data_IF_366097465878
#
_entry.id   IF_366097465878
#
_cell.length_a   1.000
_cell.length_b   1.000
_cell.length_c   1.000
_cell.angle_alpha   90.00
_cell.angle_beta   90.00
_cell.angle_gamma   90.00
#
_symmetry.space_group_name_H-M   'P 1'
#
loop_
_entity.id
_entity.type
_entity.pdbx_description
1 polymer ?
#
# COMPACT_ATOMS: atom_id res chain seq x y z
N UNK A 1 3.03 -31.83 -5.52
CA UNK A 1 1.43 -31.22 -6.10
C UNK A 1 1.81 -29.73 -6.46
N UNK A 2 1.03 -29.49 -7.36
CA UNK A 2 0.66 -28.23 -8.04
C UNK A 2 0.20 -27.09 -7.51
N UNK A 3 -0.05 -26.05 -7.10
CA UNK A 3 -0.16 -25.06 -6.48
C UNK A 3 -1.87 -24.60 -6.77
N UNK A 4 -1.70 -25.29 -7.66
CA UNK A 4 -3.01 -24.99 -8.80
C UNK A 4 -4.46 -25.97 -8.61
N UNK A 5 -3.96 -27.27 -7.92
CA UNK A 5 -5.08 -28.67 -7.86
C UNK A 5 -5.95 -28.22 -7.01
N UNK A 6 -6.88 -28.65 -7.66
CA UNK A 6 -8.97 -28.10 -7.14
C UNK A 6 -9.14 -26.74 -6.82
N UNK A 7 -8.51 -25.79 -8.00
CA UNK A 7 -9.17 -24.37 -8.15
C UNK A 7 -10.01 -24.20 -9.60
N UNK A 8 -10.70 -23.11 -9.33
CA UNK A 8 -11.97 -23.43 -10.50
C UNK A 8 -11.41 -22.07 -11.55
N UNK A 9 -11.76 -21.85 -12.60
CA UNK A 9 -11.58 -20.65 -13.50
C UNK A 9 -12.64 -20.10 -14.25
N UNK A 10 -13.14 -19.13 -14.90
CA UNK A 10 -13.76 -18.95 -15.56
C UNK A 10 -13.15 -18.25 -16.79
N UNK A 11 -12.90 -18.89 -17.81
CA UNK A 11 -12.19 -18.28 -19.37
C UNK A 11 -13.54 -17.94 -19.96
N UNK A 12 -13.22 -16.93 -20.59
CA UNK A 12 -13.89 -16.29 -22.21
C UNK A 12 -13.29 -16.11 -23.34
N UNK A 13 -13.82 -16.51 -24.39
CA UNK A 13 -13.84 -16.05 -25.46
C UNK A 13 -13.06 -17.01 -26.27
N UNK A 14 -13.14 -16.93 -27.66
CA UNK A 14 -13.48 -18.01 -28.81
C UNK A 14 -11.59 -18.44 -29.75
N UNK A 15 -10.96 -17.62 -29.18
CA UNK A 15 -9.59 -17.91 -29.75
C UNK A 15 -8.34 -17.93 -28.90
N UNK A 16 -8.32 -16.53 -28.13
CA UNK A 16 -7.30 -17.14 -27.20
C UNK A 16 -7.58 -16.99 -25.68
N UNK A 17 -9.02 -17.15 -25.56
CA UNK A 17 -9.64 -17.83 -24.34
C UNK A 17 -9.47 -19.47 -24.45
N UNK A 18 -9.46 -20.03 -25.24
CA UNK A 18 -9.31 -21.41 -25.22
C UNK A 18 -8.34 -22.18 -25.18
N UNK A 19 -6.91 -21.42 -25.81
CA UNK A 19 -5.62 -21.56 -25.24
C UNK A 19 -5.29 -21.26 -23.90
N UNK A 20 -6.37 -20.40 -23.06
CA UNK A 20 -5.85 -20.10 -21.39
C UNK A 20 -6.82 -21.57 -21.00
N UNK A 21 -7.49 -21.92 -21.19
CA UNK A 21 -8.75 -22.65 -21.24
C UNK A 21 -7.89 -23.90 -20.92
N UNK A 22 -7.06 -24.27 -21.70
CA UNK A 22 -6.14 -25.55 -21.96
C UNK A 22 -4.75 -25.70 -20.85
N UNK A 23 -4.55 -24.11 -20.77
CA UNK A 23 -3.41 -23.96 -20.03
C UNK A 23 -3.57 -24.12 -18.06
N UNK A 24 -4.75 -23.63 -17.90
CA UNK A 24 -5.79 -24.05 -16.55
C UNK A 24 -6.36 -25.60 -16.70
N UNK A 25 -6.69 -26.17 -17.41
CA UNK A 25 -6.79 -27.87 -17.54
C UNK A 25 -5.63 -28.37 -17.29
N UNK A 26 -4.33 -28.13 -18.18
CA UNK A 26 -2.90 -28.48 -17.41
C UNK A 26 -2.80 -29.12 -16.43
N UNK A 27 -3.03 -27.74 -15.87
CA UNK A 27 -2.67 -27.62 -14.14
C UNK A 27 -3.91 -28.35 -13.14
N UNK A 28 -4.77 -29.18 -13.67
CA UNK A 28 -5.67 -29.81 -12.93
C UNK A 28 -6.63 -28.78 -12.19
N UNK A 29 -6.92 -27.39 -12.84
CA UNK A 29 -8.16 -26.93 -12.63
C UNK A 29 -9.11 -26.83 -13.18
N UNK A 30 -10.28 -27.11 -12.23
CA UNK A 30 -11.33 -27.09 -13.00
C UNK A 30 -11.88 -25.64 -13.75
N UNK A 31 -12.39 -25.70 -15.49
CA UNK A 31 -12.74 -24.77 -16.12
C UNK A 31 -14.34 -24.50 -16.77
N UNK A 32 -14.87 -23.38 -16.25
CA UNK A 32 -15.53 -22.99 -17.09
C UNK A 32 -15.81 -22.20 -18.30
N UNK A 33 -15.80 -22.48 -19.29
CA UNK A 33 -15.76 -22.00 -20.46
C UNK A 33 -16.96 -21.29 -20.89
N UNK A 34 -17.00 -20.25 -21.71
CA UNK A 34 -17.95 -19.16 -21.68
C UNK A 34 -17.57 -18.32 -22.92
N UNK A 35 -18.53 -18.37 -23.93
CA UNK A 35 -18.60 -18.39 -25.31
C UNK A 35 -19.56 -17.71 -26.11
N UNK A 36 -19.80 -17.05 -27.01
CA UNK A 36 -21.26 -16.82 -27.27
C UNK A 36 -21.27 -17.75 -28.90
N UNK A 37 -19.83 -18.66 -28.88
CA UNK A 37 -20.10 -19.70 -29.92
C UNK A 37 -20.40 -21.14 -29.31
N UNK A 38 -21.69 -21.48 -29.28
CA UNK A 38 -21.93 -23.23 -28.60
C UNK A 38 -21.04 -23.93 -29.62
N UNK A 39 -20.94 -23.76 -31.02
CA UNK A 39 -20.25 -25.31 -30.98
C UNK A 39 -18.94 -25.04 -30.78
N UNK A 40 -18.41 -23.85 -30.67
CA UNK A 40 -16.93 -24.07 -30.23
C UNK A 40 -16.13 -23.86 -28.64
N UNK A 41 -17.36 -23.89 -28.00
CA UNK A 41 -17.30 -24.00 -26.68
C UNK A 41 -17.67 -25.70 -25.86
N UNK A 42 -18.58 -25.94 -26.64
CA UNK A 42 -19.20 -27.42 -26.42
C UNK A 42 -17.88 -27.94 -27.16
N UNK A 43 -17.12 -27.79 -27.72
CA UNK A 43 -16.24 -28.65 -28.81
C UNK A 43 -14.81 -28.54 -27.26
N UNK A 44 -14.36 -27.17 -26.89
CA UNK A 44 -13.10 -26.99 -26.40
C UNK A 44 -13.67 -27.45 -24.49
N UNK A 45 -15.08 -27.82 -23.85
CA UNK A 45 -15.05 -28.43 -23.25
C UNK A 45 -14.82 -30.27 -23.12
N UNK A 46 -15.68 -30.05 -24.40
CA UNK A 46 -14.85 -31.93 -24.64
C UNK A 46 -13.72 -32.44 -24.45
N UNK A 47 -12.65 -31.43 -25.64
CA UNK A 47 -11.00 -31.62 -25.65
C UNK A 47 -10.59 -31.53 -24.14
N UNK A 48 -11.08 -30.58 -23.16
CA UNK A 48 -10.67 -30.91 -21.71
C UNK A 48 -10.88 -31.96 -21.00
N UNK A 49 -12.16 -32.73 -21.10
CA UNK A 49 -12.82 -33.36 -20.52
C UNK A 49 -11.74 -35.19 -21.08
N UNK A 50 -11.45 -35.06 -21.80
CA UNK A 50 -10.65 -35.84 -22.77
C UNK A 50 -9.27 -35.61 -22.15
N UNK A 51 -8.65 -34.48 -21.52
CA UNK A 51 -7.82 -34.58 -20.35
C UNK A 51 -7.77 -34.70 -18.75
N UNK A 52 -9.13 -35.27 -18.62
CA UNK A 52 -9.50 -35.78 -17.21
C UNK A 52 -9.45 -35.08 -16.04
N UNK A 53 -9.93 -33.50 -17.09
CA UNK A 53 -10.54 -32.39 -16.25
C UNK A 53 -11.99 -32.00 -16.48
N UNK A 54 -12.45 -31.95 -15.18
CA UNK A 54 -13.88 -31.24 -15.47
C UNK A 54 -13.54 -30.16 -15.77
N UNK A 55 -15.28 -29.53 -16.96
CA UNK A 55 -15.23 -28.44 -17.41
C UNK A 55 -17.10 -28.68 -17.56
N UNK A 56 -17.26 -27.23 -17.67
CA UNK A 56 -18.33 -26.57 -18.13
C UNK A 56 -17.91 -25.44 -19.52
N UNK A 57 -19.39 -25.81 -20.15
CA UNK A 57 -19.94 -24.66 -21.00
C UNK A 57 -20.84 -24.23 -20.47
N UNK A 58 -20.22 -22.83 -20.59
CA UNK A 58 -21.64 -22.16 -20.38
C UNK A 58 -22.32 -20.54 -21.57
N UNK A 59 -23.01 -20.96 -22.39
CA UNK A 59 -23.26 -19.67 -23.82
C UNK A 59 -23.16 -18.78 -22.88
N UNK A 60 -22.72 -17.70 -23.09
CA UNK A 60 -22.59 -16.55 -22.48
C UNK A 60 -22.61 -15.30 -23.75
N UNK A 61 -23.18 -14.15 -23.57
CA UNK A 61 -22.96 -12.68 -24.14
C UNK A 61 -22.80 -11.92 -22.98
N UNK A 62 -21.30 -11.94 -23.09
CA UNK A 62 -20.47 -10.68 -22.56
C UNK A 62 -21.08 -9.52 -22.21
N UNK A 63 -22.12 -8.89 -23.00
CA UNK A 63 -22.54 -7.79 -22.72
C UNK A 63 -23.99 -8.20 -22.51
N UNK A 64 -24.72 -8.90 -22.39
CA UNK A 64 -25.99 -9.20 -21.67
C UNK A 64 -25.40 -9.67 -19.96
N UNK A 65 -26.01 -8.83 -19.02
CA UNK A 65 -25.76 -8.72 -17.48
C UNK A 65 -26.47 -9.78 -16.96
N UNK A 66 -27.41 -10.69 -17.69
CA UNK A 66 -28.32 -11.31 -16.87
C UNK A 66 -27.67 -12.69 -17.24
N UNK A 67 -27.05 -13.18 -18.80
CA UNK A 67 -26.23 -14.03 -19.10
C UNK A 67 -25.09 -14.59 -18.22
N UNK A 68 -24.24 -13.07 -17.76
CA UNK A 68 -23.28 -13.22 -17.01
C UNK A 68 -23.56 -13.61 -15.86
N UNK A 69 -24.38 -13.20 -14.97
CA UNK A 69 -25.02 -14.01 -13.47
C UNK A 69 -25.22 -15.46 -14.07
N UNK A 70 -25.58 -15.99 -15.10
CA UNK A 70 -26.26 -17.08 -15.38
C UNK A 70 -24.66 -17.96 -15.02
N UNK A 71 -23.75 -17.66 -15.91
CA UNK A 71 -22.37 -18.01 -16.16
C UNK A 71 -22.28 -18.39 -14.52
N UNK A 72 -21.65 -17.32 -13.91
CA UNK A 72 -20.71 -17.26 -12.41
C UNK A 72 -21.64 -18.26 -11.76
N UNK A 73 -23.21 -17.98 -11.42
CA UNK A 73 -23.73 -18.99 -11.16
C UNK A 73 -23.92 -20.57 -11.47
N UNK A 74 -23.89 -20.72 -12.94
CA UNK A 74 -23.35 -21.90 -13.07
C UNK A 74 -21.98 -22.72 -12.96
N UNK A 75 -21.27 -22.02 -12.73
CA UNK A 75 -20.15 -22.21 -12.49
C UNK A 75 -19.69 -22.51 -10.71
N UNK A 76 -20.36 -21.88 -10.07
CA UNK A 76 -20.34 -21.83 -8.59
C UNK A 76 -21.40 -23.29 -8.06
N UNK A 77 -22.46 -23.21 -9.08
CA UNK A 77 -23.20 -24.45 -8.86
C UNK A 77 -22.37 -26.14 -9.29
N UNK A 78 -21.67 -25.95 -10.16
CA UNK A 78 -21.02 -27.37 -10.44
C UNK A 78 -19.60 -27.31 -10.09
N UNK A 79 -18.69 -26.71 -9.71
CA UNK A 79 -17.81 -26.82 -9.08
C UNK A 79 -18.16 -26.70 -7.59
N UNK A 80 -18.41 -25.75 -7.14
CA UNK A 80 -18.92 -25.34 -5.64
C UNK A 80 -17.90 -24.30 -5.38
N UNK A 81 -17.34 -23.46 -6.32
CA UNK A 81 -16.57 -22.79 -5.81
C UNK A 81 -15.65 -21.61 -7.34
N UNK A 82 -15.48 -20.05 -7.39
CA UNK A 82 -14.65 -20.09 -8.24
C UNK A 82 -13.73 -18.79 -7.78
N UNK A 83 -12.43 -19.38 -8.21
CA UNK A 83 -11.07 -18.67 -7.73
C UNK A 83 -10.58 -17.63 -8.91
N UNK A 84 -10.59 -17.99 -10.29
CA UNK A 84 -10.25 -17.16 -11.14
C UNK A 84 -11.53 -16.53 -11.85
N UNK A 85 -11.60 -15.33 -12.56
CA UNK A 85 -11.97 -14.83 -14.13
C UNK A 85 -11.03 -14.22 -14.94
N UNK A 86 -11.00 -14.95 -16.12
CA UNK A 86 -10.34 -14.23 -16.90
C UNK A 86 -11.40 -13.67 -18.14
N UNK A 87 -11.36 -12.26 -18.74
CA UNK A 87 -11.96 -11.39 -19.40
C UNK A 87 -10.69 -11.40 -20.59
N UNK A 88 -11.20 -11.68 -21.55
CA UNK A 88 -10.27 -11.02 -23.34
C UNK A 88 -10.71 -9.46 -23.15
N UNK A 89 -9.40 -8.83 -23.33
CA UNK A 89 -9.34 -7.41 -23.60
C UNK A 89 -10.24 -7.38 -25.25
N UNK A 90 -11.08 -6.92 -25.65
CA UNK A 90 -11.56 -6.73 -27.45
C UNK A 90 -10.70 -5.06 -27.58
N UNK A 91 -9.19 -5.46 -28.12
CA UNK A 91 -8.26 -4.36 -28.28
C UNK A 91 -8.38 -4.85 -29.86
N UNK A 92 -8.92 -3.36 -30.35
CA UNK A 92 -8.18 -3.74 -32.28
C UNK A 92 -6.86 -2.94 -32.02
N UNK A 93 -6.07 -3.78 -32.23
CA UNK A 93 -4.26 -3.85 -32.55
C UNK A 93 -3.13 -3.79 -31.74
N UNK A 94 -2.04 -3.83 -31.94
CA UNK A 94 -1.43 -4.72 -31.26
C UNK A 94 -0.81 -5.84 -30.34
N UNK A 95 -0.26 -6.60 -30.36
CA UNK A 95 0.38 -7.87 -30.09
C UNK A 95 1.01 -7.51 -28.88
N UNK A 96 0.92 -7.73 -27.60
CA UNK A 96 1.87 -7.78 -26.19
C UNK A 96 1.55 -8.70 -25.08
N UNK A 97 2.48 -9.01 -24.44
CA UNK A 97 2.00 -10.43 -24.02
C UNK A 97 2.06 -9.87 -22.06
N UNK A 98 0.29 -10.22 -22.07
CA UNK A 98 0.44 -10.15 -20.84
C UNK A 98 -0.58 -11.32 -20.19
N UNK A 99 -1.01 -11.70 -19.54
CA UNK A 99 -1.25 -12.05 -18.09
C UNK A 99 -0.83 -12.45 -16.96
N UNK A 100 -0.30 -11.45 -15.91
CA UNK A 100 0.18 -11.60 -14.57
C UNK A 100 -0.65 -13.04 -14.15
N UNK A 101 -0.28 -14.08 -14.16
CA UNK A 101 -0.93 -15.00 -13.17
C UNK A 101 -0.57 -14.47 -11.25
N UNK A 102 -1.40 -14.30 -10.72
CA UNK A 102 -1.00 -14.22 -9.22
C UNK A 102 -1.13 -15.67 -8.65
N UNK A 103 -0.02 -16.16 -8.10
CA UNK A 103 0.08 -16.98 -7.08
C UNK A 103 1.56 -17.11 -6.32
N UNK A 104 1.78 -16.97 -4.95
CA UNK A 104 3.05 -16.64 -4.39
C UNK A 104 2.29 -17.42 -3.14
N UNK A 105 2.47 -18.21 -2.47
CA UNK A 105 4.22 -19.03 -1.92
C UNK A 105 3.96 -20.01 -1.21
N UNK A 106 5.64 -20.79 -1.46
CA UNK A 106 6.21 -20.96 -0.44
C UNK A 106 6.29 -23.25 -0.43
N UNK A 107 7.63 -24.12 -0.82
CA UNK A 107 7.25 -24.58 -1.00
C UNK A 107 8.15 -25.91 0.22
N UNK A 108 8.29 -26.76 -0.69
CA UNK A 108 8.97 -27.76 0.34
C UNK A 108 9.84 -28.73 -0.52
N UNK A 109 11.22 -29.36 0.26
CA UNK A 109 11.74 -30.75 0.47
C UNK A 109 12.89 -30.80 -1.43
N UNK A 110 14.11 -30.57 -1.08
CA UNK A 110 15.44 -31.55 -0.57
C UNK A 110 15.42 -32.53 -1.87
N UNK A 111 16.47 -32.90 -2.45
CA UNK A 111 17.62 -33.91 -2.55
C UNK A 111 19.09 -33.62 -3.13
N UNK A 112 19.89 -34.00 -2.46
CA UNK A 112 21.03 -34.10 -2.04
C UNK A 112 21.58 -34.47 -3.75
N UNK A 113 23.05 -34.18 -3.92
CA UNK A 113 24.56 -35.04 -4.45
C UNK A 113 25.53 -34.23 -4.17
N UNK A 114 26.54 -34.77 -3.98
CA UNK A 114 28.21 -34.42 -3.53
C UNK A 114 28.50 -33.81 -4.86
N UNK A 115 30.20 -32.51 -4.38
CA UNK A 115 30.84 -32.74 -5.08
C UNK A 115 31.52 -31.82 -3.93
N UNK A 116 32.86 -32.71 -3.50
CA UNK A 116 33.91 -32.17 -2.63
C UNK A 116 34.87 -31.06 -3.67
N UNK A 117 35.21 -29.76 -2.72
CA UNK A 117 36.62 -29.55 -3.34
C UNK A 117 36.57 -28.40 -2.29
N UNK A 118 37.70 -28.94 -1.34
CA UNK A 118 37.99 -27.90 -0.39
C UNK A 118 39.06 -27.03 -0.80
N UNK A 119 38.53 -25.45 -0.58
CA UNK A 119 39.66 -24.29 -1.09
C UNK A 119 39.48 -23.51 0.43
N UNK A 120 40.49 -23.59 1.12
CA UNK A 120 40.40 -23.30 2.39
C UNK A 120 41.27 -21.56 2.30
N UNK A 121 40.21 -21.06 2.08
CA UNK A 121 40.53 -19.07 1.99
C UNK A 121 40.19 -18.59 3.18
N UNK A 122 41.63 -18.16 4.26
CA UNK A 122 41.55 -17.89 5.38
C UNK A 122 40.52 -16.48 5.52
N UNK A 123 39.55 -16.47 5.99
CA UNK A 123 38.92 -15.34 6.47
C UNK A 123 39.49 -14.47 7.27
N UNK A 124 40.56 -13.12 6.70
CA UNK A 124 40.36 -12.22 7.04
C UNK A 124 39.17 -11.30 7.57
N UNK A 125 39.20 -10.99 8.76
CA UNK A 125 37.99 -9.90 8.62
C UNK A 125 37.98 -8.73 7.84
N UNK A 126 37.02 -8.63 6.93
CA UNK A 126 36.86 -7.50 6.01
C UNK A 126 36.65 -6.72 7.31
N UNK A 127 37.01 -5.26 7.43
CA UNK A 127 36.40 -4.08 7.80
C UNK A 127 34.95 -3.85 7.16
N UNK A 128 33.71 -3.62 7.97
CA UNK A 128 32.23 -3.75 7.38
C UNK A 128 32.09 -2.39 6.05
N UNK A 129 32.25 -2.64 4.89
CA UNK A 129 31.76 -1.91 4.23
C UNK A 129 30.60 -0.93 4.55
N UNK A 130 30.46 0.62 4.43
CA UNK A 130 29.72 1.18 4.45
C UNK A 130 28.47 1.12 3.36
N UNK A 131 27.87 -0.33 2.67
CA UNK A 131 27.37 -0.41 1.13
C UNK A 131 26.00 -1.31 1.90
N UNK A 132 25.08 -0.65 2.91
CA UNK A 132 24.28 -0.99 3.28
C UNK A 132 23.25 -0.31 3.11
N UNK A 133 21.62 -0.66 2.61
CA UNK A 133 20.47 -0.41 2.49
C UNK A 133 19.91 0.59 3.98
N UNK A 134 19.42 1.74 3.52
CA UNK A 134 18.84 2.29 4.92
C UNK A 134 17.14 2.07 4.62
N UNK A 135 16.37 2.07 5.41
CA UNK A 135 15.67 2.62 5.79
C UNK A 135 14.66 3.69 7.05
N UNK A 136 14.22 4.33 6.62
CA UNK A 136 14.10 5.17 7.17
C UNK A 136 12.66 5.18 7.96
N UNK A 137 12.15 5.39 9.19
CA UNK A 137 11.06 5.41 9.55
C UNK A 137 10.68 6.11 10.44
N UNK A 138 10.05 7.69 9.99
CA UNK A 138 9.12 8.96 11.12
C UNK A 138 8.31 8.81 11.47
N UNK A 139 8.92 8.66 12.65
CA UNK A 139 6.98 8.23 13.85
C UNK A 139 7.18 6.62 14.18
N UNK A 140 7.41 6.39 15.52
CA UNK A 140 7.47 4.87 15.92
C UNK A 140 6.36 4.58 16.86
N UNK A 141 4.78 5.39 16.36
CA UNK A 141 3.67 4.65 17.02
C UNK A 141 3.61 3.53 16.64
N UNK A 142 2.05 2.62 16.08
CA UNK A 142 2.03 1.35 15.93
C UNK A 142 2.00 1.05 14.71
N UNK A 143 1.89 1.93 13.65
CA UNK A 143 2.56 1.63 12.05
C UNK A 143 3.48 1.77 11.86
N UNK A 144 4.03 2.99 12.40
CA UNK A 144 5.58 2.97 12.06
C UNK A 144 6.41 1.60 12.53
N UNK A 145 5.97 0.84 13.60
CA UNK A 145 6.40 -0.33 14.34
C UNK A 145 6.55 -1.75 13.15
N UNK A 146 5.43 -1.20 13.09
CA UNK A 146 4.67 -2.61 12.04
C UNK A 146 5.28 -2.33 10.67
N UNK A 147 5.55 -1.12 9.74
CA UNK A 147 6.24 -1.01 8.82
C UNK A 147 7.87 -1.52 8.69
N UNK A 148 8.11 -0.94 10.17
CA UNK A 148 9.75 -1.10 10.29
C UNK A 148 10.20 -2.87 10.39
N UNK A 149 9.42 -3.17 11.05
CA UNK A 149 9.73 -5.14 11.33
C UNK A 149 9.17 -5.78 10.04
N UNK A 150 8.65 -5.04 9.20
CA UNK A 150 8.21 -5.64 8.09
C UNK A 150 9.76 -5.72 7.03
N UNK A 151 9.39 -4.52 6.83
CA UNK A 151 11.05 -4.06 6.02
C UNK A 151 12.52 -3.66 6.10
N UNK A 152 12.36 -4.34 7.51
CA UNK A 152 13.68 -3.44 8.33
C UNK A 152 14.78 -4.97 8.24
N UNK A 153 14.42 -5.71 7.48
CA UNK A 153 15.17 -7.06 7.17
C UNK A 153 16.01 -6.90 6.40
N UNK A 154 17.52 -7.13 6.48
CA UNK A 154 18.73 -6.70 5.78
C UNK A 154 18.91 -5.39 5.33
N UNK A 155 18.02 -4.66 6.28
CA UNK A 155 18.60 -2.77 6.20
C UNK A 155 19.44 -2.28 7.42
N UNK A 156 19.48 -1.47 7.77
CA UNK A 156 19.80 -0.33 8.80
C UNK A 156 18.28 0.69 8.91
N UNK A 157 17.64 0.42 10.10
CA UNK A 157 16.97 0.34 10.67
C UNK A 157 17.04 2.12 11.23
N UNK A 158 16.78 3.12 10.61
CA UNK A 158 16.63 4.70 10.95
C UNK A 158 14.90 5.17 11.74
N UNK A 159 15.49 4.57 12.84
CA UNK A 159 13.88 5.17 13.70
C UNK A 159 13.72 6.15 14.47
N UNK A 160 12.80 7.08 14.14
CA UNK A 160 12.97 8.52 14.64
C UNK A 160 11.12 8.22 15.46
N UNK A 161 11.41 9.63 16.27
CA UNK A 161 9.83 10.46 17.15
C UNK A 161 9.81 11.24 17.78
N UNK A 162 9.56 12.05 17.84
CA UNK A 162 9.40 12.99 19.01
C UNK A 162 9.49 12.78 20.40
N UNK A 163 8.21 11.30 20.68
CA UNK A 163 8.50 10.53 21.86
C UNK A 163 9.11 9.85 22.58
N UNK A 164 10.76 10.06 23.02
CA UNK A 164 11.71 9.46 23.49
C UNK A 164 11.63 8.11 24.00
N UNK A 165 10.22 8.05 24.39
CA UNK A 165 9.78 6.71 25.30
C UNK A 165 9.33 5.99 24.40
N UNK A 166 7.97 6.22 23.79
CA UNK A 166 7.59 5.34 22.51
C UNK A 166 9.07 5.08 21.46
N UNK A 167 9.81 5.73 20.67
CA UNK A 167 11.28 5.69 20.33
C UNK A 167 11.93 4.48 21.03
N UNK A 168 12.62 4.60 22.16
CA UNK A 168 13.20 3.64 22.66
C UNK A 168 12.45 2.21 22.89
N UNK A 169 11.30 2.34 23.35
CA UNK A 169 10.59 0.96 23.50
C UNK A 169 10.38 0.69 22.25
N UNK A 170 10.10 1.10 21.11
CA UNK A 170 10.00 0.54 19.82
C UNK A 170 11.31 0.02 19.31
N UNK A 171 12.79 0.31 19.27
CA UNK A 171 13.86 0.12 19.09
C UNK A 171 14.11 -0.57 19.60
N UNK A 172 14.27 -0.91 21.07
CA UNK A 172 15.00 -2.07 21.70
C UNK A 172 13.55 -3.05 21.61
N UNK A 173 12.84 -3.05 21.00
CA UNK A 173 11.77 -4.58 20.53
C UNK A 173 12.49 -4.91 19.09
N UNK A 174 12.46 -3.79 17.97
CA UNK A 174 13.60 -4.51 16.89
C UNK A 174 14.32 -4.44 17.16
N UNK A 175 15.23 -3.80 17.93
CA UNK A 175 16.64 -5.09 18.49
C UNK A 175 16.68 -6.49 18.84
N UNK A 176 15.54 -6.81 19.91
CA UNK A 176 15.69 -7.68 20.26
C UNK A 176 14.78 -9.00 19.57
N UNK A 177 14.40 -8.33 18.53
CA UNK A 177 13.75 -9.19 17.26
C UNK A 177 15.00 -9.34 15.82
N UNK A 178 16.42 -8.88 16.04
CA UNK A 178 17.41 -8.90 15.22
C UNK A 178 17.31 -8.41 14.30
N UNK A 179 16.62 -6.26 14.23
CA UNK A 179 16.73 -5.75 13.19
C UNK A 179 18.14 -5.05 13.77
N UNK A 180 18.59 -4.24 12.80
CA UNK A 180 19.82 -3.02 12.85
C UNK A 180 19.18 -1.99 13.04
N UNK A 181 18.49 -1.54 14.32
CA UNK A 181 17.84 0.05 14.89
C UNK A 181 19.15 1.36 15.27
N UNK A 182 18.93 2.06 14.29
CA UNK A 182 19.53 3.69 15.01
C UNK A 182 18.36 4.27 15.14
N UNK A 183 18.13 4.61 16.71
CA UNK A 183 17.11 5.58 16.92
C UNK A 183 17.70 6.88 16.82
N UNK A 184 16.56 8.03 16.85
CA UNK A 184 16.48 9.36 16.76
C UNK A 184 15.51 10.04 17.38
N UNK A 185 15.94 10.90 18.04
CA UNK A 185 14.72 12.24 18.59
C UNK A 185 14.57 12.98 17.22
N UNK A 186 13.44 13.42 16.48
CA UNK A 186 13.13 14.14 15.69
C UNK A 186 11.81 15.02 15.58
N UNK A 187 11.93 16.51 16.05
CA UNK A 187 11.00 17.25 15.71
C UNK A 187 10.57 17.20 14.11
N UNK A 188 9.93 16.94 13.87
CA UNK A 188 9.33 16.72 12.34
C UNK A 188 8.67 18.79 11.64
N UNK A 189 8.21 19.27 12.86
CA UNK A 189 8.15 20.68 12.68
C UNK A 189 9.44 21.83 12.62
N UNK A 190 10.52 20.99 13.31
CA UNK A 190 11.32 21.68 12.90
C UNK A 190 12.45 21.81 11.66
N UNK A 191 12.74 22.24 10.73
CA UNK A 191 13.49 22.13 9.22
C UNK A 191 14.91 21.36 9.87
N UNK A 192 15.44 22.25 10.97
CA UNK A 192 16.87 21.62 11.34
C UNK A 192 16.61 20.16 11.54
N UNK A 193 16.21 19.80 12.66
CA UNK A 193 15.94 18.83 12.82
C UNK A 193 15.44 17.64 11.99
N UNK A 194 14.69 17.89 10.82
CA UNK A 194 14.38 17.10 9.77
C UNK A 194 15.48 17.22 8.82
N UNK A 195 16.29 18.11 8.78
CA UNK A 195 17.71 17.95 7.62
C UNK A 195 18.72 17.47 8.57
N UNK A 196 19.04 17.14 9.56
CA UNK A 196 19.96 16.83 10.77
C UNK A 196 19.08 14.76 10.72
N UNK A 197 18.33 14.55 10.67
CA UNK A 197 17.57 13.17 10.51
C UNK A 197 17.92 12.76 8.76
N UNK A 198 17.81 13.82 7.63
CA UNK A 198 18.28 13.37 6.45
C UNK A 198 19.64 12.93 6.60
N UNK A 199 20.80 13.50 7.07
CA UNK A 199 22.15 14.01 6.97
C UNK A 199 22.57 12.53 7.72
N UNK A 200 22.02 12.32 8.58
CA UNK A 200 21.86 10.77 9.76
C UNK A 200 21.57 9.56 8.61
N UNK A 201 20.02 9.87 8.06
CA UNK A 201 19.86 8.83 7.12
C UNK A 201 21.17 8.17 5.81
N UNK A 202 21.94 9.30 5.00
CA UNK A 202 22.63 9.61 4.44
C UNK A 202 23.84 9.13 5.02
N UNK A 203 24.52 9.38 5.65
CA UNK A 203 25.51 8.37 6.58
C UNK A 203 25.55 7.22 7.33
N UNK A 204 24.29 6.86 7.20
CA UNK A 204 23.76 5.38 7.61
C UNK A 204 24.16 4.37 6.41
N UNK A 205 23.98 4.85 5.15
CA UNK A 205 23.95 3.77 4.05
C UNK A 205 23.22 4.69 3.08
N UNK A 206 22.80 3.76 2.22
CA UNK A 206 22.05 4.18 0.75
C UNK A 206 20.12 4.39 1.34
N UNK A 207 20.02 5.60 0.96
CA UNK A 207 18.45 5.90 1.35
C UNK A 207 17.35 5.12 0.63
N UNK A 208 16.90 3.80 0.65
CA UNK A 208 16.28 3.01 -0.58
C UNK A 208 14.91 3.22 0.59
N UNK A 209 14.49 3.24 1.23
CA UNK A 209 13.06 3.26 1.68
C UNK A 209 12.95 4.44 2.69
N UNK A 210 11.67 5.68 2.41
CA UNK A 210 11.36 6.17 3.25
C UNK A 210 9.99 6.44 3.76
N UNK A 211 9.54 6.21 5.23
CA UNK A 211 8.44 6.37 5.74
C UNK A 211 8.28 7.48 6.60
N UNK A 212 7.30 8.05 6.28
CA UNK A 212 6.65 9.56 7.38
C UNK A 212 5.43 8.87 8.15
N UNK A 213 5.52 8.37 9.36
CA UNK A 213 4.18 8.02 9.95
C UNK A 213 3.99 8.91 11.37
N UNK A 214 4.52 10.09 11.38
CA UNK A 214 4.65 11.04 12.17
C UNK A 214 3.20 11.99 12.16
N UNK A 215 2.71 12.27 13.02
CA UNK A 215 1.50 13.02 13.20
C UNK A 215 0.47 13.10 14.34
N UNK A 216 -0.38 13.98 14.77
CA UNK A 216 -1.29 14.52 15.78
C UNK A 216 -2.77 14.07 15.31
N UNK A 217 -3.72 13.29 15.95
CA UNK A 217 -5.13 13.17 16.07
C UNK A 217 -5.52 14.74 16.35
N UNK A 218 -6.80 14.82 16.29
CA UNK A 218 -8.01 15.65 16.38
C UNK A 218 -8.21 15.88 18.26
N UNK A 219 -7.85 14.77 18.61
CA UNK A 219 -7.73 14.28 20.27
C UNK A 219 -7.01 14.49 21.23
N UNK A 220 -5.59 14.31 20.18
CA UNK A 220 -4.31 14.99 21.26
C UNK A 220 -3.53 16.07 20.94
N UNK A 221 -4.23 17.33 19.86
CA UNK A 221 -3.70 17.90 19.45
C UNK A 221 -4.17 19.23 19.29
N UNK A 222 -4.20 20.65 19.74
CA UNK A 222 -4.66 21.91 19.24
C UNK A 222 -4.52 22.19 17.47
N UNK A 223 -5.31 22.60 16.85
CA UNK A 223 -5.44 22.95 15.14
C UNK A 223 -3.51 23.41 14.71
N UNK A 224 -3.41 24.49 15.59
CA UNK A 224 -2.12 24.79 15.60
C UNK A 224 -0.48 24.06 15.45
N UNK A 225 -1.05 22.96 16.58
CA UNK A 225 0.17 21.94 16.25
C UNK A 225 -0.04 20.67 15.25
N UNK A 226 -1.45 20.59 15.07
CA UNK A 226 -1.60 19.49 13.55
C UNK A 226 -1.20 20.31 12.40
N UNK A 227 -1.54 21.56 12.26
CA UNK A 227 -0.87 22.40 10.98
C UNK A 227 0.80 22.50 11.59
N UNK A 228 1.14 22.44 12.04
CA UNK A 228 2.28 22.30 12.59
C UNK A 228 3.35 20.97 12.13
N UNK A 229 2.78 19.74 12.38
CA UNK A 229 3.29 18.70 12.04
C UNK A 229 2.62 17.85 10.89
N UNK A 230 1.66 17.91 11.10
CA UNK A 230 1.01 17.00 9.62
C UNK A 230 0.75 17.75 8.59
N UNK A 231 0.93 18.79 8.39
CA UNK A 231 1.20 19.58 7.08
C UNK A 231 2.45 20.21 7.01
N UNK A 232 2.71 20.52 7.81
CA UNK A 232 4.14 21.65 7.43
C UNK A 232 5.49 20.28 7.68
N UNK A 233 5.54 19.57 8.94
CA UNK A 233 6.13 19.04 9.14
C UNK A 233 6.12 17.63 7.90
N UNK A 234 5.29 17.16 7.82
CA UNK A 234 5.06 16.09 6.75
C UNK A 234 5.87 16.68 5.28
N UNK A 235 5.60 17.93 4.77
CA UNK A 235 6.02 18.79 3.51
C UNK A 235 8.10 18.81 3.92
N UNK A 236 8.28 18.92 5.21
CA UNK A 236 9.70 19.18 5.01
C UNK A 236 10.58 17.68 5.11
N UNK A 237 9.87 16.55 5.91
CA UNK A 237 10.16 15.88 5.39
C UNK A 237 10.70 14.97 4.19
N UNK A 238 9.03 15.42 3.38
CA UNK A 238 9.01 15.14 1.96
C UNK A 238 10.16 15.82 1.09
N UNK A 239 10.75 17.13 1.34
CA UNK A 239 11.09 17.73 0.63
C UNK A 239 12.95 17.35 0.95
N UNK A 240 12.94 17.58 2.12
CA UNK A 240 14.50 16.73 2.55
C UNK A 240 15.03 15.66 1.81
N UNK A 241 13.94 14.41 2.28
CA UNK A 241 14.67 12.86 2.01
C UNK A 241 14.22 12.90 0.21
N UNK A 242 13.46 14.15 -0.36
CA UNK A 242 13.68 14.14 -1.77
C UNK A 242 15.09 14.53 -2.54
N UNK A 243 15.91 14.96 -1.20
CA UNK A 243 17.75 15.26 -1.64
C UNK A 243 18.27 14.22 -1.44
N UNK A 244 18.06 12.70 -0.75
CA UNK A 244 18.87 12.05 -0.10
C UNK A 244 18.51 10.84 -0.68
N UNK A 245 17.16 10.19 -1.02
CA UNK A 245 16.64 9.17 -1.69
C UNK A 245 17.56 8.75 -2.55
N UNK A 246 17.74 7.27 -2.65
CA UNK A 246 18.82 6.32 -3.54
C UNK A 246 17.94 6.29 -4.60
N UNK A 247 18.37 6.48 -6.16
CA UNK A 247 18.02 5.90 -7.49
C UNK A 247 17.45 4.38 -7.02
N UNK A 248 16.34 3.98 -7.70
CA UNK A 248 15.87 2.61 -7.08
C UNK A 248 14.89 2.79 -5.85
N UNK A 249 15.00 3.75 -5.07
CA UNK A 249 14.26 4.19 -3.76
C UNK A 249 12.56 4.60 -3.87
N UNK A 250 12.35 4.40 -2.66
CA UNK A 250 10.77 4.46 -2.46
C UNK A 250 9.78 5.08 -1.41
N UNK A 251 9.57 5.81 -1.33
CA UNK A 251 8.54 6.80 -0.18
C UNK A 251 7.50 6.28 0.18
N UNK A 252 6.99 6.45 1.43
CA UNK A 252 5.55 6.40 1.78
C UNK A 252 5.27 7.66 2.24
N UNK A 253 4.22 8.04 2.13
CA UNK A 253 3.77 9.12 3.34
C UNK A 253 2.06 8.52 4.13
N UNK A 254 2.15 8.19 4.84
CA UNK A 254 0.95 8.19 5.88
C UNK A 254 -0.06 8.96 5.59
N UNK A 255 -1.10 9.64 5.40
CA UNK A 255 -2.14 10.64 5.23
C UNK A 255 -3.04 10.10 5.92
N UNK A 256 -4.42 10.06 5.20
CA UNK A 256 -5.55 9.54 6.73
C UNK A 256 -7.11 8.95 5.51
N UNK A 257 -7.71 8.83 5.31
CA UNK A 257 -9.04 8.46 4.90
C UNK A 257 -9.89 10.55 5.21
N UNK A 258 -9.33 10.83 6.08
CA UNK A 258 -9.93 12.55 6.22
C UNK A 258 -9.91 13.49 5.30
N UNK A 259 -8.40 12.83 4.28
CA UNK A 259 -8.06 13.80 3.52
C UNK A 259 -9.10 13.65 2.62
N UNK A 260 -9.60 12.39 2.02
CA UNK A 260 -10.71 12.36 1.28
C UNK A 260 -12.26 12.44 1.45
N UNK A 261 -12.21 13.02 2.87
CA UNK A 261 -13.48 13.73 3.21
C UNK A 261 -13.68 15.32 3.95
N UNK A 262 -12.38 15.53 3.56
CA UNK A 262 -11.78 17.14 3.98
C UNK A 262 -12.73 18.12 3.01
N UNK A 263 -13.24 18.99 3.54
CA UNK A 263 -13.93 20.10 2.62
C UNK A 263 -13.53 20.19 1.44
N UNK A 264 -13.83 20.57 -0.10
CA UNK A 264 -13.20 20.89 -0.71
C UNK A 264 -12.95 21.86 -1.28
N UNK A 265 -11.34 21.90 -1.51
CA UNK A 265 -10.62 23.07 -2.22
C UNK A 265 -10.48 23.81 -3.35
N UNK A 266 -10.79 25.45 -3.38
CA UNK A 266 -10.69 25.63 -4.49
C UNK A 266 -8.89 25.22 -5.40
N UNK A 267 -8.87 25.16 -6.74
CA UNK A 267 -8.46 24.49 -7.54
C UNK A 267 -6.70 25.33 -7.03
N UNK A 268 -6.62 26.78 -6.74
CA UNK A 268 -5.78 27.19 -6.20
C UNK A 268 -5.51 27.16 -5.12
N UNK A 269 -6.17 26.82 -4.12
CA UNK A 269 -5.54 25.97 -2.84
C UNK A 269 -5.09 25.10 -2.97
N UNK A 270 -5.37 24.14 -3.57
CA UNK A 270 -4.54 22.80 -4.03
C UNK A 270 -3.60 22.79 -4.45
N UNK A 271 -3.40 24.16 -5.35
CA UNK A 271 -2.22 24.07 -6.50
C UNK A 271 -1.17 24.84 -5.12
N UNK A 272 -1.60 25.87 -4.31
CA UNK A 272 -0.57 26.13 -3.17
C UNK A 272 -0.33 24.89 -2.34
N UNK A 273 -0.73 24.44 -1.68
CA UNK A 273 -0.40 23.18 -0.88
C UNK A 273 0.42 22.12 -1.38
N UNK A 274 -0.24 22.36 -2.81
CA UNK A 274 0.62 21.23 -3.54
C UNK A 274 2.41 21.37 -4.08
N UNK A 275 2.44 23.03 -3.83
CA UNK A 275 3.55 23.45 -4.61
C UNK A 275 4.36 24.65 -3.68
N UNK A 276 3.43 24.77 -2.86
CA UNK A 276 4.57 26.34 -2.47
C UNK A 276 5.45 25.50 -0.86
N UNK A 277 6.79 25.97 -0.80
CA UNK A 277 7.64 25.34 0.07
C UNK A 277 7.40 25.39 1.70
N UNK A 278 7.71 23.97 2.22
CA UNK A 278 7.50 23.27 3.04
C UNK A 278 7.11 24.34 4.30
N UNK A 279 8.07 25.80 4.15
CA UNK A 279 8.67 26.54 5.34
C UNK A 279 7.70 28.08 5.40
N UNK A 280 6.81 27.85 4.16
CA UNK A 280 6.08 29.22 3.95
C UNK A 280 4.61 28.37 3.73
N UNK A 281 4.12 26.99 3.81
CA UNK A 281 2.54 26.62 4.03
C UNK A 281 1.74 26.71 5.18
N UNK A 282 2.35 27.57 6.44
CA UNK A 282 1.74 27.76 7.56
C UNK A 282 1.36 29.61 7.13
N UNK A 283 2.14 30.36 6.29
CA UNK A 283 1.85 31.38 6.10
C UNK A 283 0.65 31.62 4.97
N UNK A 284 0.25 30.51 4.15
CA UNK A 284 -1.45 30.42 3.28
C UNK A 284 -2.18 30.93 4.03
N UNK A 285 -3.08 31.84 3.50
CA UNK A 285 -4.07 32.39 4.28
C UNK A 285 -5.11 31.81 4.70
N UNK A 286 -5.47 30.17 4.10
CA UNK A 286 -6.22 29.03 4.26
C UNK A 286 -5.74 27.93 5.04
N UNK A 287 -4.33 28.30 5.79
CA UNK A 287 -3.43 27.44 6.04
C UNK A 287 -2.68 27.98 7.25
N UNK A 288 -2.84 29.07 8.07
CA UNK A 288 -2.27 29.36 9.11
C UNK A 288 -3.10 29.12 10.41
N UNK A 289 -2.50 28.84 11.18
CA UNK A 289 -3.16 28.86 12.26
C UNK A 289 -4.38 29.54 12.95
N UNK A 290 -4.09 31.02 12.11
CA UNK A 290 -5.19 31.85 12.53
C UNK A 290 -6.43 31.58 11.66
N UNK A 291 -6.12 31.26 10.31
CA UNK A 291 -7.15 31.12 9.80
C UNK A 291 -8.12 29.48 10.35
N UNK A 292 -7.45 28.36 10.79
CA UNK A 292 -7.84 27.38 10.91
C UNK A 292 -7.34 26.66 11.96
N UNK A 293 -8.63 26.96 13.48
CA UNK A 293 -8.69 26.95 14.62
C UNK A 293 -9.24 25.63 15.22
N UNK A 294 -10.31 24.93 14.46
CA UNK A 294 -10.88 23.67 14.12
C UNK A 294 -9.99 22.25 14.27
N UNK A 295 -9.52 21.56 15.30
CA UNK A 295 -8.44 20.37 15.49
C UNK A 295 -8.79 19.61 14.17
N UNK A 296 -10.32 19.21 14.05
CA UNK A 296 -10.50 18.47 12.96
C UNK A 296 -10.09 18.77 10.99
N UNK A 297 -10.63 19.71 11.52
CA UNK A 297 -10.77 20.97 9.82
C UNK A 297 -8.99 21.02 9.56
N UNK A 298 -8.32 21.38 10.52
CA UNK A 298 -6.72 21.41 10.49
C UNK A 298 -6.40 19.68 10.17
N UNK A 299 -6.78 18.62 10.47
CA UNK A 299 -6.39 17.67 10.48
C UNK A 299 -6.52 16.65 8.74
N UNK A 300 -7.96 17.35 8.60
CA UNK A 300 -8.66 17.25 7.02
C UNK A 300 -7.93 17.80 6.09
N UNK A 301 -7.37 19.16 6.59
CA UNK A 301 -6.56 20.13 5.87
C UNK A 301 -5.27 19.55 4.99
N UNK A 302 -4.66 18.92 6.61
CA UNK A 302 -3.52 18.67 6.86
C UNK A 302 -3.49 17.50 5.69
N UNK A 303 -4.05 16.04 6.07
CA UNK A 303 -3.90 15.19 5.35
C UNK A 303 -4.84 14.90 3.84
N UNK A 304 -5.31 16.24 3.54
CA UNK A 304 -5.11 16.57 1.81
C UNK A 304 -4.32 16.91 1.75
N UNK A 305 -3.26 18.11 2.10
CA UNK A 305 -2.17 18.77 1.91
C UNK A 305 -1.09 17.40 1.35
N UNK A 306 -0.91 16.19 2.27
CA UNK A 306 -0.26 15.04 2.13
C UNK A 306 -0.40 14.35 0.89
N UNK A 307 -1.78 14.60 0.27
CA UNK A 307 -1.78 13.85 -1.05
C UNK A 307 -1.15 14.35 -2.15
N UNK A 308 -1.20 16.08 -1.98
CA UNK A 308 -1.19 16.83 -3.04
C UNK A 308 0.36 17.21 -3.39
N UNK A 309 1.14 17.32 -2.05
CA UNK A 309 2.25 17.41 -2.17
C UNK A 309 3.21 15.90 -2.12
N UNK A 310 2.43 14.91 -2.19
CA UNK A 310 3.20 13.59 -2.51
C UNK A 310 2.75 13.14 -3.94
N UNK A 311 1.63 13.92 -4.46
CA UNK A 311 1.63 14.24 -6.34
C UNK A 311 2.63 14.86 -6.39
N UNK A 312 2.48 16.00 -6.08
CA UNK A 312 4.18 17.08 -6.73
C UNK A 312 5.17 16.50 -6.23
N UNK A 313 5.81 16.06 -5.38
CA UNK A 313 6.71 15.67 -4.98
C UNK A 313 7.52 14.54 -5.81
N UNK A 314 6.56 13.74 -6.37
CA UNK A 314 6.94 12.42 -7.53
C UNK A 314 7.33 12.98 -8.29
N UNK A 315 7.38 14.01 -8.69
CA UNK A 315 8.08 14.39 -10.36
C UNK A 315 9.78 14.74 -9.43
N UNK A 316 10.14 15.55 -8.91
CA UNK A 316 11.42 15.80 -8.30
C UNK A 316 12.13 14.21 -7.74
N UNK A 317 11.49 13.29 -6.78
CA UNK A 317 12.10 12.29 -6.57
C UNK A 317 12.08 11.44 -7.72
N UNK A 318 11.20 11.56 -8.59
CA UNK A 318 11.48 11.23 -9.91
C UNK A 318 12.75 11.41 -10.83
N UNK A 319 13.34 12.21 -10.77
CA UNK A 319 14.41 13.26 -11.25
C UNK A 319 15.76 12.37 -10.62
N UNK A 320 15.52 11.58 -9.16
CA UNK A 320 16.36 11.06 -8.69
C UNK A 320 16.47 9.32 -9.10
N UNK A 321 15.67 9.52 -9.44
CA UNK A 321 15.17 7.63 -10.08
C UNK A 321 14.40 6.69 -9.10
N UNK A 322 13.61 7.61 -7.90
CA UNK A 322 12.73 7.49 -6.97
C UNK A 322 11.35 6.95 -7.32
N UNK A 323 10.56 6.34 -6.23
CA UNK A 323 9.28 7.18 -6.64
C UNK A 323 8.78 6.83 -5.16
N UNK A 324 7.61 7.95 -4.86
CA UNK A 324 7.11 8.27 -3.89
C UNK A 324 5.69 8.06 -3.60
N UNK A 325 5.04 7.52 -2.68
CA UNK A 325 3.16 7.33 -2.88
C UNK A 325 2.54 7.69 -1.23
N UNK A 326 1.43 8.27 -1.07
CA UNK A 326 0.78 8.22 0.22
C UNK A 326 -0.11 7.05 0.37
N UNK A 327 -0.35 6.44 1.72
CA UNK A 327 -1.38 5.71 1.89
C UNK A 327 -2.23 7.01 2.95
N UNK A 328 -3.91 6.46 2.53
CA UNK A 328 -4.89 7.27 3.50
C UNK A 328 -5.24 5.92 4.18
N UNK A 329 -5.12 5.68 5.83
CA UNK A 329 -5.70 4.35 6.66
C UNK A 329 -7.00 4.92 6.78
N UNK A 330 -8.00 3.68 6.92
CA UNK A 330 -9.45 4.49 7.39
C UNK A 330 -9.04 4.39 9.14
N UNK A 331 -9.86 3.52 10.25
CA UNK A 331 -9.60 3.57 11.63
C UNK A 331 -8.99 1.79 12.05
N UNK A 332 -7.65 2.39 12.27
CA UNK A 332 -6.33 1.51 12.68
C UNK A 332 -7.00 1.12 14.26
N UNK A 333 -6.60 -0.16 14.72
CA UNK A 333 -6.32 -0.38 15.58
C UNK A 333 -4.58 -0.10 16.58
N UNK A 334 -4.40 1.19 16.72
CA UNK A 334 -3.14 1.21 16.94
C UNK A 334 -3.35 2.34 18.65
N UNK A 335 -2.67 2.97 19.26
CA UNK A 335 -2.90 3.26 20.35
C UNK A 335 -3.57 4.65 20.03
N UNK A 336 -3.47 5.75 18.88
CA UNK A 336 -3.46 6.93 18.72
C UNK A 336 -5.58 6.43 18.27
N UNK A 337 -5.66 5.22 17.33
CA UNK A 337 -6.84 5.27 17.29
C UNK A 337 -8.44 4.64 18.19
N UNK A 338 -7.42 4.02 19.21
CA UNK A 338 -7.86 3.67 20.60
C UNK A 338 -8.54 5.07 21.08
N UNK A 339 -7.81 5.70 21.74
CA UNK A 339 -7.76 7.73 22.01
C UNK A 339 -9.13 7.85 21.11
N UNK A 340 -8.91 7.77 20.37
CA UNK A 340 -9.86 8.32 19.07
C UNK A 340 -12.05 7.70 19.11
N UNK A 341 -11.57 6.38 19.45
CA UNK A 341 -12.64 5.55 19.62
C UNK A 341 -13.38 5.96 21.31
N UNK A 342 -12.27 5.84 22.24
CA UNK A 342 -12.52 6.33 23.70
C UNK A 342 -13.23 8.34 23.63
N UNK A 343 -13.21 8.77 22.46
CA UNK A 343 -13.28 10.44 22.51
C UNK A 343 -14.93 10.76 22.30
N UNK A 344 -15.02 11.63 22.05
CA UNK A 344 -16.55 12.20 21.83
C UNK A 344 -16.91 11.59 20.37
N UNK A 345 -15.39 11.40 19.88
CA UNK A 345 -16.06 11.32 17.85
C UNK A 345 -15.84 9.68 17.82
N UNK A 346 -16.04 9.03 19.15
CA UNK A 346 -16.11 7.56 19.01
C UNK A 346 -17.14 7.31 18.72
N UNK A 347 -18.63 7.71 18.79
CA UNK A 347 -19.76 7.37 18.15
C UNK A 347 -19.53 6.94 16.44
N UNK A 348 -19.25 8.23 16.00
CA UNK A 348 -19.29 8.58 14.48
C UNK A 348 -18.45 7.34 13.85
N UNK A 349 -16.97 7.63 14.59
CA UNK A 349 -16.02 6.32 14.03
C UNK A 349 -16.31 5.06 14.27
N UNK A 350 -16.95 4.47 14.94
CA UNK A 350 -17.84 3.18 15.34
C UNK A 350 -18.87 2.79 14.00
N UNK A 351 -19.92 4.24 13.64
CA UNK A 351 -20.77 3.93 12.63
C UNK A 351 -20.26 3.76 11.10
N UNK A 352 -19.13 4.70 11.23
CA UNK A 352 -17.80 4.44 9.83
C UNK A 352 -17.54 3.10 9.86
N UNK A 353 -16.64 2.25 10.90
CA UNK A 353 -16.24 0.90 10.36
C UNK A 353 -17.88 -0.07 10.46
N UNK A 354 -18.54 0.43 11.50
CA UNK A 354 -20.18 -0.64 10.81
C UNK A 354 -20.71 -0.58 9.90
N UNK A 355 -20.75 0.59 9.01
CA UNK A 355 -21.18 0.97 7.48
C UNK A 355 -20.21 0.43 6.81
N UNK A 356 -18.58 0.65 6.90
CA UNK A 356 -17.49 -0.09 6.14
C UNK A 356 -17.68 -1.52 5.38
N UNK A 357 -17.08 -1.54 4.07
CA UNK A 357 -17.77 -3.08 3.69
C UNK A 357 -16.48 -3.79 4.52
N UNK A 358 -15.46 -3.83 4.89
CA UNK A 358 -14.71 -4.68 5.88
C UNK A 358 -15.42 -5.03 7.12
N UNK A 359 -16.15 -3.97 7.45
CA UNK A 359 -17.03 -4.30 8.69
C UNK A 359 -16.28 -4.64 9.69
N UNK A 360 -14.93 -3.80 9.87
CA UNK A 360 -13.60 -4.19 11.27
C UNK A 360 -12.58 -3.36 11.24
N UNK A 361 -12.00 -2.88 12.30
CA UNK A 361 -10.91 -2.15 12.49
C UNK A 361 -9.82 -2.81 11.05
N UNK A 362 -9.05 -1.70 10.60
CA UNK A 362 -7.69 -2.33 10.42
C UNK A 362 -6.84 -2.33 11.43
N UNK A 363 -6.05 -3.05 11.11
CA UNK A 363 -4.81 -3.05 12.20
C UNK A 363 -3.58 -2.80 11.66
N UNK A 364 -2.39 -2.39 12.58
CA UNK A 364 -1.16 -2.09 11.65
C UNK A 364 -0.60 -2.64 10.40
N UNK A 365 -0.31 -4.03 10.64
CA UNK A 365 -0.19 -4.98 9.65
C UNK A 365 -1.10 -4.75 8.55
N UNK A 366 -2.01 -4.24 8.19
CA UNK A 366 -2.85 -3.94 6.81
C UNK A 366 -1.90 -2.47 6.57
N UNK A 367 -2.27 -2.21 7.27
CA UNK A 367 -1.04 -1.18 6.93
C UNK A 367 0.22 -1.40 6.19
N UNK A 368 0.95 -1.87 7.10
CA UNK A 368 2.07 -2.47 6.80
C UNK A 368 2.44 -3.20 5.37
N UNK A 369 1.54 -4.07 5.28
CA UNK A 369 1.36 -4.46 3.87
C UNK A 369 0.97 -3.44 2.63
N UNK A 370 0.42 -2.82 3.07
CA UNK A 370 0.23 -1.51 1.92
C UNK A 370 1.95 -0.81 1.86
N UNK A 371 2.16 -0.14 2.70
CA UNK A 371 3.41 0.29 2.63
C UNK A 371 4.80 -0.91 1.93
N UNK A 372 4.86 -1.83 2.15
CA UNK A 372 5.53 -2.98 1.57
C UNK A 372 5.87 -3.08 0.37
N UNK A 373 3.86 -3.40 -0.25
CA UNK A 373 3.84 -2.96 -1.73
C UNK A 373 4.18 -1.81 -2.62
N UNK A 374 4.00 -0.91 -1.69
CA UNK A 374 4.06 0.61 -2.59
C UNK A 374 5.96 0.88 -2.29
N UNK A 375 6.71 0.39 -1.54
CA UNK A 375 8.05 0.93 -0.97
C UNK A 375 9.14 -0.67 -2.06
N UNK A 376 7.97 -1.54 -2.27
CA UNK A 376 9.07 -2.87 -3.34
C UNK A 376 9.20 -2.83 -4.82
N UNK A 377 9.19 -3.42 -5.41
CA UNK A 377 9.77 -3.81 -6.39
C UNK A 377 8.46 -3.95 -7.56
N UNK A 378 7.73 -4.14 -6.95
CA UNK A 378 6.25 -4.61 -7.51
C UNK A 378 5.22 -3.61 -8.18
N UNK A 379 5.59 -2.31 -7.58
CA UNK A 379 4.72 -1.35 -7.67
C UNK A 379 5.67 -0.48 -8.60
N UNK A 380 6.72 -0.88 -9.17
CA UNK A 380 7.91 -0.02 -9.96
C UNK A 380 7.21 1.00 -11.26
N UNK A 381 5.82 0.96 -11.65
CA UNK A 381 4.98 1.97 -12.07
C UNK A 381 4.25 2.77 -11.49
N UNK A 382 3.64 2.65 -9.70
CA UNK A 382 3.11 3.62 -9.41
C UNK A 382 4.01 4.81 -8.28
N UNK A 383 3.66 5.78 -8.39
CA UNK A 383 4.44 6.86 -8.04
C UNK A 383 3.34 8.31 -8.65
N UNK A 384 3.25 8.95 -7.21
CA UNK A 384 2.59 10.25 -6.87
C UNK A 384 1.19 9.59 -7.24
N UNK A 385 0.64 8.79 -6.03
CA UNK A 385 -1.13 8.21 -6.08
C UNK A 385 -0.52 7.78 -4.39
N UNK A 386 -2.34 7.82 -4.18
CA UNK A 386 -2.90 8.08 -2.73
C UNK A 386 -3.51 6.97 -2.97
N UNK A 387 -3.38 5.45 -1.84
CA UNK A 387 -3.37 4.05 -1.88
C UNK A 387 -4.67 3.95 -0.62
N UNK A 388 -5.88 4.82 -1.48
CA UNK A 388 -7.01 4.24 0.17
C UNK A 388 -7.52 3.29 0.77
N UNK A 389 -6.81 3.19 2.01
CA UNK A 389 -6.72 1.82 2.35
C UNK A 389 -7.48 1.53 3.75
N UNK A 390 -9.23 2.21 3.62
CA UNK A 390 -9.82 2.62 4.95
C UNK A 390 -11.37 1.34 5.13
N UNK A 391 -10.75 -0.21 4.42
CA UNK A 391 -12.00 -0.87 4.41
C UNK A 391 -13.02 -0.31 3.75
N UNK A 392 -13.17 0.62 2.81
CA UNK A 392 -14.10 0.79 2.35
C UNK A 392 -15.09 2.00 3.28
N UNK A 393 -14.62 2.45 3.97
CA UNK A 393 -15.24 3.78 4.65
C UNK A 393 -15.91 4.95 3.28
N UNK A 394 -15.15 5.30 3.12
CA UNK A 394 -15.04 6.65 2.10
C UNK A 394 -15.90 6.08 0.73
N UNK A 395 -15.96 4.98 0.71
CA UNK A 395 -16.49 4.62 -0.57
C UNK A 395 -18.11 4.03 0.02
N UNK A 396 -18.25 4.02 0.81
CA UNK A 396 -19.72 3.97 1.71
C UNK A 396 -20.25 5.44 2.06
N UNK A 397 -19.38 6.33 2.26
CA UNK A 397 -19.84 7.84 2.33
C UNK A 397 -20.42 8.24 0.55
N UNK A 398 -19.30 7.88 -0.17
CA UNK A 398 -19.66 8.35 -1.68
C UNK A 398 -21.09 7.74 -2.42
N UNK A 399 -21.12 6.35 -1.57
CA UNK A 399 -22.11 5.93 -2.07
C UNK A 399 -23.93 6.05 -1.11
N UNK A 400 -23.56 7.12 -0.61
CA UNK A 400 -25.06 7.18 -0.09
C UNK A 400 -25.30 6.07 1.32
N UNK A 401 -24.29 5.11 1.65
CA UNK A 401 -24.63 4.01 2.25
C UNK A 401 -24.10 4.79 3.94
N UNK A 402 -23.43 5.30 4.17
CA UNK A 402 -23.09 6.10 4.93
C UNK A 402 -23.23 7.68 4.86
N UNK A 403 -23.83 8.43 6.13
CA UNK A 403 -24.15 9.36 5.81
C UNK A 403 -23.58 10.18 7.36
N UNK A 404 -22.51 11.23 7.49
CA UNK A 404 -22.49 12.24 8.72
C UNK A 404 -23.50 12.68 9.05
N UNK A 405 -24.03 12.88 9.76
CA UNK A 405 -24.56 13.98 9.97
C UNK A 405 -23.72 14.79 11.18
N UNK A 406 -23.86 16.39 10.87
CA UNK A 406 -22.87 17.26 11.31
C UNK A 406 -23.51 17.76 13.37
#
# INVERSE_FOLDING_TARGET
MGTMQGKVAIVTGASAGIGRAFAFAREGVGVAVADIDVERGTKTVAEIAEMGVDALFVPTDGSDASSVAELVRGTVHRFGRLDYALKQRRDRGTAGPYCQVHDRKLGSHDRSQPHRHEVSKKLTRREPRMDGDALVVVGAGGMGRAIARRQGAGKTVLLCDFDETILEAAAAALKGEGHRVTAQHVDVSSPQSVAALAKTAAALGSVTQVVHTAGLSPVQASAAAILSVDLAGAALVLEEFGQVVAAGGAGVVISSMAGHMAAPLAPEQEAALATTPASELLHLPFASPEAVTDPGLAYGLAKRANQLRVQAASVTWGERGARVNSISPGVISTPMGQQELESASGQMMRAMIDASAAGRLGTPDDIAAAAAFLLGPESSFITGTDLLADGGVVAALRSGRLTLTA
#
